data_IF_720210162462
#
_entry.id   IF_720210162462
#
_cell.length_a   1.000
_cell.length_b   1.000
_cell.length_c   1.000
_cell.angle_alpha   90.00
_cell.angle_beta   90.00
_cell.angle_gamma   90.00
#
_symmetry.space_group_name_H-M   'P 1'
#
loop_
_entity.id
_entity.type
_entity.pdbx_description
1 polymer ?
#
# COMPACT_ATOMS: atom_id res chain seq x y z
N UNK A 1 -33.02 21.07 -28.06
CA UNK A 1 -31.81 21.97 -28.47
C UNK A 1 -32.49 23.69 -27.81
N UNK A 2 -33.97 23.61 -28.43
CA UNK A 2 -34.88 24.60 -28.25
C UNK A 2 -34.86 24.60 -25.97
N UNK A 3 -34.47 23.58 -24.96
CA UNK A 3 -34.73 24.02 -23.69
C UNK A 3 -33.75 24.34 -23.28
N UNK A 4 -32.27 24.07 -24.19
CA UNK A 4 -31.36 24.50 -23.29
C UNK A 4 -30.89 25.72 -24.23
N UNK A 5 -31.63 26.10 -25.20
CA UNK A 5 -31.87 27.88 -25.78
C UNK A 5 -32.69 28.92 -24.46
N UNK A 6 -33.62 28.04 -24.28
CA UNK A 6 -34.60 28.36 -23.53
C UNK A 6 -34.17 28.57 -21.91
N UNK A 7 -33.09 27.52 -21.42
CA UNK A 7 -32.51 28.18 -20.29
C UNK A 7 -31.38 28.99 -20.15
N UNK A 8 -30.48 29.04 -21.09
CA UNK A 8 -29.50 29.54 -21.57
C UNK A 8 -30.02 31.38 -21.20
N UNK A 9 -31.19 31.78 -22.09
CA UNK A 9 -31.30 32.45 -22.59
C UNK A 9 -32.45 33.14 -20.64
N UNK A 10 -33.04 31.92 -20.53
CA UNK A 10 -33.59 32.44 -18.59
C UNK A 10 -32.64 32.97 -17.79
N UNK A 11 -31.49 32.21 -17.71
CA UNK A 11 -30.18 32.42 -16.83
C UNK A 11 -29.54 33.52 -17.05
N UNK A 12 -29.78 34.36 -18.01
CA UNK A 12 -29.06 35.70 -18.44
C UNK A 12 -29.82 36.77 -18.25
N UNK A 13 -30.92 36.66 -17.50
CA UNK A 13 -31.95 37.81 -16.73
C UNK A 13 -31.79 37.58 -14.99
N UNK A 14 -31.11 36.42 -14.11
CA UNK A 14 -31.41 36.42 -13.07
C UNK A 14 -30.18 37.29 -12.40
N UNK A 15 -30.20 37.10 -11.30
CA UNK A 15 -29.03 37.60 -10.17
C UNK A 15 -28.08 36.86 -10.30
N UNK A 16 -26.92 37.50 -10.25
CA UNK A 16 -25.49 36.36 -10.42
C UNK A 16 -25.40 35.17 -9.60
N UNK A 17 -26.15 35.52 -8.08
CA UNK A 17 -26.31 34.18 -7.14
C UNK A 17 -27.08 33.35 -7.78
N UNK A 18 -28.31 33.66 -8.07
CA UNK A 18 -29.32 32.74 -8.80
C UNK A 18 -28.78 31.99 -10.00
N UNK A 19 -27.70 32.70 -10.89
CA UNK A 19 -27.18 31.56 -12.33
C UNK A 19 -25.99 31.15 -11.02
N UNK A 20 -25.74 31.59 -10.50
CA UNK A 20 -25.05 30.71 -9.79
C UNK A 20 -25.29 29.31 -8.75
N UNK A 21 -26.50 29.77 -8.93
CA UNK A 21 -27.18 28.34 -8.05
C UNK A 21 -27.72 27.45 -9.41
N UNK A 22 -28.47 27.80 -9.78
CA UNK A 22 -28.81 27.11 -10.99
C UNK A 22 -28.07 26.22 -11.92
N UNK A 23 -26.71 26.83 -11.87
CA UNK A 23 -25.48 25.88 -12.20
C UNK A 23 -25.23 24.94 -11.74
N UNK A 24 -25.14 25.06 -10.05
CA UNK A 24 -24.59 24.31 -9.31
C UNK A 24 -26.01 23.22 -8.75
N UNK A 25 -26.87 23.84 -9.32
CA UNK A 25 -28.13 22.62 -9.07
C UNK A 25 -28.25 21.32 -10.12
N UNK A 26 -27.20 21.42 -11.49
CA UNK A 26 -26.65 20.70 -12.23
C UNK A 26 -25.42 20.42 -12.17
N UNK A 27 -24.61 20.85 -12.66
CA UNK A 27 -23.22 20.37 -12.04
C UNK A 27 -22.99 19.87 -11.47
N UNK A 28 -23.32 20.27 -9.51
CA UNK A 28 -22.87 19.68 -8.19
C UNK A 28 -23.28 18.60 -7.86
N UNK A 29 -24.80 18.17 -8.58
CA UNK A 29 -24.91 17.10 -8.19
C UNK A 29 -24.11 15.58 -9.05
N UNK A 30 -23.51 16.17 -10.28
CA UNK A 30 -22.41 15.53 -10.60
C UNK A 30 -21.26 15.30 -9.72
N UNK A 31 -20.59 16.53 -9.69
CA UNK A 31 -19.43 16.60 -8.81
C UNK A 31 -19.86 16.05 -7.33
N UNK A 32 -20.78 15.61 -6.51
CA UNK A 32 -21.18 15.10 -5.35
C UNK A 32 -20.67 13.63 -5.45
N UNK A 33 -21.39 13.19 -7.04
CA UNK A 33 -21.97 11.61 -6.63
C UNK A 33 -20.10 11.23 -7.04
N UNK A 34 -19.41 11.62 -8.14
CA UNK A 34 -18.65 11.38 -8.22
C UNK A 34 -17.23 11.46 -6.56
N UNK A 35 -17.27 12.28 -6.17
CA UNK A 35 -16.34 12.48 -4.59
C UNK A 35 -17.21 11.38 -4.12
N UNK A 36 -18.19 11.14 -3.58
CA UNK A 36 -18.79 10.28 -3.18
C UNK A 36 -18.41 8.65 -3.27
N UNK A 37 -18.48 8.51 -4.39
CA UNK A 37 -18.31 6.88 -5.23
C UNK A 37 -16.80 6.74 -4.97
N UNK A 38 -15.58 7.63 -5.64
CA UNK A 38 -14.74 7.62 -5.35
C UNK A 38 -13.88 7.75 -3.39
N UNK A 39 -14.49 8.39 -2.45
CA UNK A 39 -14.61 8.17 -1.00
C UNK A 39 -14.61 6.87 -0.52
N UNK A 40 -15.79 6.02 -1.12
CA UNK A 40 -16.23 4.84 -1.04
C UNK A 40 -15.53 3.97 -1.42
N UNK A 41 -14.86 3.59 -2.48
CA UNK A 41 -13.72 2.82 -3.70
C UNK A 41 -12.56 2.70 -2.89
N UNK A 42 -12.07 3.90 -2.33
CA UNK A 42 -10.44 4.32 -1.63
C UNK A 42 -11.11 3.66 0.07
N UNK A 43 -12.26 4.05 0.00
CA UNK A 43 -12.23 3.43 1.70
C UNK A 43 -12.53 1.88 1.75
N UNK A 44 -12.93 1.51 1.02
CA UNK A 44 -13.24 -0.10 1.04
C UNK A 44 -11.49 -0.90 0.44
N UNK A 45 -10.79 -0.07 -0.48
CA UNK A 45 -9.25 -0.21 -0.53
C UNK A 45 -8.82 -0.08 0.62
N UNK A 46 -8.95 0.63 1.36
CA UNK A 46 -8.32 1.01 3.01
C UNK A 46 -8.14 -0.47 3.74
N UNK A 47 -9.25 -1.85 3.43
CA UNK A 47 -9.39 -2.64 4.29
C UNK A 47 -8.81 -3.64 3.80
N UNK A 48 -7.53 -3.74 3.19
CA UNK A 48 -6.29 -4.32 2.30
C UNK A 48 -5.51 -4.30 3.25
N UNK A 49 -5.37 -5.95 3.44
CA UNK A 49 -3.97 -6.44 4.31
C UNK A 49 -2.38 -5.87 4.07
N UNK A 50 -2.50 -5.62 2.67
CA UNK A 50 -1.00 -4.80 2.44
C UNK A 50 -1.06 -3.48 2.82
N UNK A 51 -0.39 -3.19 3.89
CA UNK A 51 0.21 -1.78 4.84
C UNK A 51 0.25 -0.77 3.84
N UNK A 52 1.16 -1.06 2.81
CA UNK A 52 1.37 0.53 2.31
C UNK A 52 0.08 0.73 1.10
N UNK A 53 -0.85 0.22 0.83
CA UNK A 53 -1.69 -0.15 0.21
C UNK A 53 -2.89 0.73 0.78
N UNK A 54 -2.96 0.07 2.07
CA UNK A 54 -3.87 0.93 3.45
C UNK A 54 -3.64 2.17 3.37
N UNK A 55 -2.37 2.82 4.01
CA UNK A 55 -2.27 3.87 4.51
C UNK A 55 -2.48 4.84 2.75
N UNK A 56 -2.06 4.52 1.78
CA UNK A 56 -2.34 4.85 1.36
C UNK A 56 -3.73 5.27 0.51
N UNK A 57 -4.73 4.28 0.59
CA UNK A 57 -5.85 4.43 0.75
C UNK A 57 -6.82 5.51 1.47
N UNK A 58 -6.17 5.47 2.67
CA UNK A 58 -6.94 5.96 3.75
C UNK A 58 -6.14 7.51 3.56
N UNK A 59 -4.83 7.76 3.58
CA UNK A 59 -4.50 9.40 3.19
C UNK A 59 -5.29 9.99 1.64
N UNK A 60 -6.00 8.92 0.53
CA UNK A 60 -6.34 9.69 -0.34
C UNK A 60 -8.03 9.41 -0.44
N UNK A 61 -8.59 8.66 0.59
CA UNK A 61 -9.86 8.64 1.04
C UNK A 61 -9.85 10.45 1.94
N UNK A 62 -9.71 10.80 2.63
CA UNK A 62 -9.28 12.08 3.72
C UNK A 62 -9.17 12.85 3.04
N UNK A 63 -7.98 12.94 1.61
CA UNK A 63 -7.93 14.04 0.67
C UNK A 63 -9.03 14.42 -0.18
N UNK A 64 -9.92 13.44 -0.92
CA UNK A 64 -10.73 13.30 -1.48
C UNK A 64 -11.81 14.30 -0.70
N UNK A 65 -11.99 13.70 0.35
CA UNK A 65 -13.17 14.43 1.34
C UNK A 65 -13.13 15.81 1.29
N UNK A 66 -11.94 16.00 1.83
CA UNK A 66 -11.33 17.39 2.18
C UNK A 66 -11.38 18.32 0.97
N UNK A 67 -10.96 18.00 -0.75
CA UNK A 67 -11.14 18.53 -1.30
C UNK A 67 -12.86 19.19 -2.02
N UNK A 68 -12.99 17.82 -1.77
CA UNK A 68 -15.01 17.80 -1.92
C UNK A 68 -15.63 19.15 -0.92
N UNK A 69 -15.39 19.06 0.45
CA UNK A 69 -15.33 20.17 1.16
C UNK A 69 -15.03 21.18 0.82
N UNK A 70 -13.81 22.01 0.06
CA UNK A 70 -13.22 22.71 -0.13
C UNK A 70 -13.84 23.16 -1.60
N UNK A 71 -14.22 22.57 -2.63
CA UNK A 71 -14.68 22.76 -3.55
C UNK A 71 -16.43 23.08 -3.29
N UNK A 72 -16.65 22.68 -2.12
CA UNK A 72 -18.33 23.08 -1.74
C UNK A 72 -18.48 24.84 -1.14
N UNK A 73 -17.54 24.95 -0.30
CA UNK A 73 -16.68 26.10 0.44
C UNK A 73 -16.01 27.39 -0.27
N UNK A 74 -14.79 26.96 -1.00
CA UNK A 74 -13.61 27.99 -1.88
C UNK A 74 -14.29 28.10 -2.87
N UNK A 75 -14.92 27.07 -3.72
CA UNK A 75 -14.95 27.38 -5.67
C UNK A 75 -16.48 27.62 -5.62
N UNK A 76 -17.40 28.16 -4.81
CA UNK A 76 -19.14 28.49 -5.25
C UNK A 76 -19.15 29.80 -4.95
N UNK A 77 -18.33 30.34 -3.60
CA UNK A 77 -18.03 31.69 -3.49
C UNK A 77 -17.03 32.38 -4.62
N UNK A 78 -16.16 32.06 -4.71
CA UNK A 78 -15.53 32.16 -6.07
C UNK A 78 -16.02 32.60 -7.28
N UNK A 79 -16.84 31.49 -7.23
CA UNK A 79 -17.40 31.82 -8.37
C UNK A 79 -18.58 32.50 -8.88
N UNK A 80 -18.98 32.68 -7.30
CA UNK A 80 -20.19 33.95 -7.66
C UNK A 80 -19.71 35.09 -7.68
N UNK A 81 -18.05 35.22 -6.59
CA UNK A 81 -17.60 36.45 -7.39
C UNK A 81 -17.38 37.10 -8.39
N UNK A 82 -17.15 35.75 -9.05
CA UNK A 82 -16.47 36.20 -10.48
C UNK A 82 -17.44 36.85 -11.54
N UNK A 83 -18.85 36.13 -11.24
CA UNK A 83 -19.82 36.65 -12.11
C UNK A 83 -20.32 37.53 -11.54
N UNK A 84 -20.62 38.39 -10.09
CA UNK A 84 -20.76 39.43 -9.95
C UNK A 84 -19.39 40.35 -10.70
N UNK A 85 -18.17 40.01 -10.93
CA UNK A 85 -17.58 40.82 -10.99
C UNK A 85 -17.46 40.93 -12.84
N UNK A 86 -17.76 39.58 -13.79
CA UNK A 86 -18.14 39.91 -15.03
C UNK A 86 -19.46 40.68 -15.39
N UNK A 87 -20.58 40.39 -14.18
CA UNK A 87 -21.39 41.64 -14.12
C UNK A 87 -21.29 42.77 -14.52
N UNK A 88 -19.97 43.28 -13.32
CA UNK A 88 -19.79 44.52 -13.14
C UNK A 88 -18.89 45.70 -14.54
N UNK A 89 -18.89 44.43 -15.67
CA UNK A 89 -17.73 45.17 -16.70
C UNK A 89 -16.35 44.97 -15.90
N UNK A 90 -16.19 43.68 -15.47
CA UNK A 90 -14.31 43.84 -15.64
C UNK A 90 -14.12 42.66 -16.02
N UNK A 91 -13.44 42.40 -17.10
CA UNK A 91 -12.67 41.25 -17.56
C UNK A 91 -11.11 41.21 -17.53
N UNK A 92 -10.81 39.92 -17.39
CA UNK A 92 -9.08 39.47 -16.97
C UNK A 92 -8.88 39.58 -16.06
N UNK A 93 -7.33 39.05 -15.93
CA UNK A 93 -6.72 38.89 -14.24
C UNK A 93 -6.63 40.16 -13.62
N UNK A 94 -6.58 41.28 -13.95
CA UNK A 94 -6.63 42.02 -12.85
C UNK A 94 -7.44 43.27 -12.81
N UNK A 95 -8.74 42.66 -13.11
CA UNK A 95 -9.93 43.46 -12.59
C UNK A 95 -9.87 44.72 -13.14
N UNK A 96 -9.66 45.18 -14.07
CA UNK A 96 -9.84 46.37 -14.79
C UNK A 96 -11.01 46.54 -15.23
N UNK A 97 -11.51 47.48 -15.48
CA UNK A 97 -13.25 48.08 -16.11
C UNK A 97 -12.83 48.22 -17.73
N UNK A 98 -13.95 47.66 -18.08
CA UNK A 98 -13.98 47.87 -19.49
C UNK A 98 -13.97 48.89 -20.23
N UNK A 99 -13.51 49.44 -21.46
CA UNK A 99 -14.30 50.95 -21.41
C UNK A 99 -15.63 50.97 -21.94
N UNK A 100 -16.34 52.00 -21.99
CA UNK A 100 -18.14 51.96 -21.97
C UNK A 100 -18.52 51.40 -23.66
N UNK A 101 -17.87 51.40 -24.83
CA UNK A 101 -17.35 50.89 -25.89
C UNK A 101 -16.74 50.02 -26.18
N UNK A 102 -16.92 48.83 -25.69
CA UNK A 102 -16.01 47.38 -25.56
C UNK A 102 -17.16 46.59 -26.38
N UNK A 103 -16.70 46.22 -27.60
CA UNK A 103 -17.42 45.34 -27.83
C UNK A 103 -17.22 43.64 -28.02
N UNK A 104 -17.95 42.81 -27.83
CA UNK A 104 -16.72 41.44 -27.44
C UNK A 104 -16.76 40.81 -28.67
N UNK A 105 -15.36 40.51 -29.06
CA UNK A 105 -15.20 39.58 -30.63
C UNK A 105 -15.86 38.97 -30.48
N UNK A 106 -16.33 38.57 -31.90
CA UNK A 106 -17.69 37.69 -31.99
C UNK A 106 -16.39 35.74 -32.28
N UNK A 107 -15.10 35.64 -32.76
CA UNK A 107 -14.30 34.98 -32.09
C UNK A 107 -14.15 34.10 -31.16
N UNK A 108 -13.90 34.90 -30.18
CA UNK A 108 -14.00 34.74 -28.38
C UNK A 108 -14.94 34.07 -27.64
N UNK A 109 -16.14 34.53 -28.33
CA UNK A 109 -17.42 34.10 -27.88
C UNK A 109 -18.04 32.86 -28.28
N UNK A 110 -17.17 32.02 -29.41
CA UNK A 110 -17.15 30.87 -29.60
C UNK A 110 -16.28 29.69 -28.80
N UNK A 111 -16.93 28.81 -28.10
CA UNK A 111 -15.93 27.60 -27.73
C UNK A 111 -16.08 26.50 -28.54
N UNK A 112 -14.39 26.87 -29.29
CA UNK A 112 -14.06 25.80 -29.73
C UNK A 112 -14.10 24.38 -29.89
N UNK A 113 -14.19 23.91 -28.42
CA UNK A 113 -15.17 22.66 -28.32
C UNK A 113 -16.04 22.62 -28.59
N UNK A 114 -16.72 22.92 -28.26
CA UNK A 114 -18.36 23.23 -28.40
C UNK A 114 -18.79 23.38 -30.05
N UNK A 115 -18.05 23.69 -30.57
CA UNK A 115 -18.13 23.79 -32.09
C UNK A 115 -17.77 22.67 -32.73
N UNK A 116 -16.39 22.31 -32.43
CA UNK A 116 -16.44 20.97 -32.91
C UNK A 116 -16.99 19.58 -32.58
N UNK A 117 -17.75 20.22 -31.09
CA UNK A 117 -18.42 18.70 -30.76
C UNK A 117 -19.65 18.83 -31.49
N UNK A 118 -20.15 19.81 -31.69
CA UNK A 118 -21.67 19.99 -32.44
C UNK A 118 -21.39 19.92 -33.95
N UNK A 119 -20.42 20.63 -34.51
CA UNK A 119 -20.34 20.64 -35.69
C UNK A 119 -19.98 18.77 -36.54
N UNK A 120 -18.93 18.39 -35.46
CA UNK A 120 -18.30 17.15 -36.17
C UNK A 120 -18.52 15.96 -35.33
N UNK A 121 -18.51 15.88 -34.12
CA UNK A 121 -19.20 14.50 -33.24
C UNK A 121 -20.16 14.38 -33.28
N UNK A 122 -21.16 15.30 -32.72
CA UNK A 122 -22.56 15.13 -32.99
C UNK A 122 -23.35 13.99 -34.05
N UNK A 123 -23.24 15.31 -35.45
CA UNK A 123 -23.48 14.45 -36.47
C UNK A 123 -22.88 13.21 -36.61
N UNK A 124 -21.45 12.92 -36.74
CA UNK A 124 -20.99 11.67 -36.93
C UNK A 124 -21.30 10.18 -36.16
N UNK A 125 -21.64 10.48 -34.99
CA UNK A 125 -22.07 9.67 -33.18
C UNK A 125 -23.39 9.34 -34.12
N UNK A 126 -24.37 10.23 -34.20
CA UNK A 126 -25.91 10.11 -34.20
C UNK A 126 -25.83 8.60 -35.58
N UNK A 127 -25.33 8.81 -36.21
CA UNK A 127 -25.17 7.85 -37.79
C UNK A 127 -25.69 6.24 -37.25
N UNK A 128 -26.53 5.43 -37.50
CA UNK A 128 -26.58 4.33 -37.41
C UNK A 128 -25.81 3.32 -37.36
N UNK A 129 -24.98 3.43 -38.80
CA UNK A 129 -23.35 2.76 -39.12
C UNK A 129 -22.44 3.16 -38.32
N UNK A 130 -22.16 4.06 -37.95
CA UNK A 130 -21.45 4.64 -36.76
C UNK A 130 -21.78 3.73 -35.41
N UNK A 131 -23.15 3.93 -34.92
CA UNK A 131 -23.40 3.33 -33.63
C UNK A 131 -23.08 1.98 -33.35
N UNK A 132 -23.12 1.63 -34.81
CA UNK A 132 -22.88 -0.32 -34.90
C UNK A 132 -21.70 -0.28 -34.34
N UNK A 133 -20.98 0.15 -35.69
CA UNK A 133 -18.84 0.10 -35.69
C UNK A 133 -18.63 0.40 -33.73
N UNK A 134 -18.74 1.54 -33.71
CA UNK A 134 -18.40 1.89 -31.84
C UNK A 134 -18.31 0.65 -30.85
N UNK A 135 -20.35 0.44 -30.69
CA UNK A 135 -20.75 -0.86 -29.86
C UNK A 135 -20.18 -2.15 -30.39
N UNK A 136 -19.31 -2.35 -31.69
CA UNK A 136 -18.76 -3.65 -31.99
C UNK A 136 -17.21 -3.55 -31.36
N UNK A 137 -16.70 -2.29 -31.89
CA UNK A 137 -15.30 -1.90 -31.66
C UNK A 137 -14.97 -1.95 -29.65
N UNK A 138 -16.10 -1.41 -28.81
CA UNK A 138 -16.09 -1.58 -27.55
C UNK A 138 -16.29 -2.94 -26.98
N UNK A 139 -17.15 -3.77 -28.01
CA UNK A 139 -17.25 -5.22 -27.71
C UNK A 139 -16.13 -5.90 -27.89
N UNK A 140 -15.40 -5.60 -28.98
CA UNK A 140 -13.96 -6.34 -29.17
C UNK A 140 -12.77 -5.78 -28.58
N UNK A 141 -13.20 -4.45 -27.99
CA UNK A 141 -11.98 -4.48 -27.06
C UNK A 141 -12.08 -4.97 -25.61
N UNK A 142 -13.47 -5.39 -25.16
CA UNK A 142 -13.83 -6.10 -23.96
C UNK A 142 -13.16 -7.30 -24.07
N UNK A 143 -13.82 -7.95 -25.16
CA UNK A 143 -13.13 -9.56 -25.54
C UNK A 143 -11.27 -9.79 -25.11
N UNK A 144 -11.06 -8.86 -25.94
CA UNK A 144 -9.51 -8.74 -26.13
C UNK A 144 -9.06 -8.41 -24.42
N UNK A 145 -9.79 -7.62 -23.58
CA UNK A 145 -9.10 -7.32 -22.20
C UNK A 145 -9.28 -8.82 -21.61
N UNK A 146 -10.43 -9.36 -21.50
CA UNK A 146 -11.00 -10.44 -20.81
C UNK A 146 -10.17 -11.62 -21.24
N UNK A 147 -9.41 -12.25 -22.84
CA UNK A 147 -8.80 -12.75 -23.08
C UNK A 147 -7.30 -12.42 -22.25
N UNK A 148 -6.74 -10.98 -22.29
CA UNK A 148 -5.49 -10.66 -21.66
C UNK A 148 -5.42 -11.13 -20.44
N UNK A 149 -6.62 -10.89 -19.36
CA UNK A 149 -6.76 -10.79 -18.18
C UNK A 149 -6.62 -12.83 -18.10
N UNK A 150 -7.06 -13.58 -18.81
CA UNK A 150 -6.79 -15.13 -19.01
C UNK A 150 -5.13 -15.41 -18.86
N UNK A 151 -4.47 -14.53 -19.46
CA UNK A 151 -3.18 -15.10 -19.67
C UNK A 151 -2.02 -14.19 -18.21
N UNK A 152 -2.82 -13.18 -17.50
CA UNK A 152 -2.31 -12.87 -16.60
C UNK A 152 -1.58 -13.97 -15.45
N UNK A 153 0.24 -13.96 -15.61
CA UNK A 153 0.78 -14.02 -14.34
C UNK A 153 0.95 -13.65 -13.75
N UNK A 154 0.89 -13.47 -12.03
CA UNK A 154 1.54 -12.80 -11.11
C UNK A 154 2.93 -13.44 -10.99
N UNK A 155 3.99 -12.69 -11.68
CA UNK A 155 5.32 -12.57 -11.53
C UNK A 155 5.68 -11.37 -10.77
N UNK A 156 6.27 -11.44 -9.34
CA UNK A 156 7.06 -10.62 -8.89
C UNK A 156 8.39 -11.06 -8.67
N UNK A 157 9.27 -10.13 -9.25
CA UNK A 157 10.91 -9.67 -9.20
C UNK A 157 10.95 -8.32 -8.02
N UNK A 158 11.92 -8.81 -7.43
CA UNK A 158 12.07 -7.69 -6.61
C UNK A 158 13.11 -7.06 -7.23
N UNK A 159 13.93 -7.58 -8.13
CA UNK A 159 14.83 -6.18 -8.80
C UNK A 159 14.43 -5.02 -9.77
N UNK A 160 13.05 -5.11 -9.58
CA UNK A 160 12.42 -4.05 -10.40
C UNK A 160 12.36 -2.71 -9.23
N UNK A 161 12.49 -2.78 -7.84
CA UNK A 161 12.70 -1.73 -7.03
C UNK A 161 13.81 -1.67 -7.22
N UNK A 162 15.12 -1.93 -7.27
CA UNK A 162 16.41 -1.44 -7.46
C UNK A 162 16.14 -0.23 -8.36
N UNK A 163 17.21 0.59 -7.97
CA UNK A 163 17.51 1.25 -9.41
C UNK A 163 18.63 0.93 -10.06
N UNK A 164 18.86 1.30 -11.53
CA UNK A 164 19.66 0.89 -12.58
C UNK A 164 21.37 1.22 -12.21
N UNK A 165 21.71 -0.11 -11.81
CA UNK A 165 23.34 -0.23 -10.49
C UNK A 165 23.76 -1.30 -10.37
N UNK A 166 24.87 -1.37 -9.46
CA UNK A 166 26.10 -2.63 -9.40
C UNK A 166 24.83 -3.38 -8.30
N UNK A 167 23.87 -3.20 -7.51
CA UNK A 167 22.70 -3.81 -6.72
C UNK A 167 22.18 -4.84 -7.45
N UNK A 168 21.53 -4.44 -9.03
CA UNK A 168 20.13 -5.17 -9.58
C UNK A 168 21.38 -5.40 -10.47
N UNK A 169 22.83 -5.24 -10.91
CA UNK A 169 23.23 -6.09 -11.88
C UNK A 169 23.67 -7.22 -10.85
N UNK A 170 24.54 -7.06 -9.18
CA UNK A 170 24.59 -8.20 -8.52
C UNK A 170 24.16 -9.62 -8.55
N UNK A 171 22.37 -8.88 -8.05
CA UNK A 171 21.50 -9.62 -8.03
C UNK A 171 21.21 -10.44 -9.42
N UNK A 172 20.82 -9.90 -10.46
CA UNK A 172 20.57 -10.53 -11.53
C UNK A 172 21.62 -11.98 -11.88
N UNK A 173 23.17 -11.62 -11.52
CA UNK A 173 23.82 -12.31 -12.02
C UNK A 173 23.68 -13.43 -10.90
N UNK A 174 23.33 -13.10 -9.62
CA UNK A 174 23.17 -14.12 -8.94
C UNK A 174 22.50 -15.02 -8.82
N UNK A 175 20.77 -14.70 -9.69
CA UNK A 175 19.75 -15.34 -9.82
C UNK A 175 20.37 -15.90 -11.07
N UNK A 176 21.16 -15.61 -11.78
CA UNK A 176 21.46 -16.37 -13.48
C UNK A 176 22.51 -17.56 -12.94
N UNK A 177 23.76 -16.96 -12.57
CA UNK A 177 24.66 -17.63 -12.22
C UNK A 177 24.34 -18.62 -11.67
N UNK A 178 23.63 -18.50 -10.01
CA UNK A 178 23.34 -19.47 -8.80
C UNK A 178 21.87 -19.77 -9.05
N UNK A 179 21.33 -20.29 -9.76
CA UNK A 179 19.75 -20.61 -9.56
C UNK A 179 19.55 -21.55 -8.44
N UNK A 180 20.81 -22.66 -8.20
CA UNK A 180 20.42 -23.49 -7.16
C UNK A 180 20.59 -22.95 -5.89
N UNK A 181 21.69 -22.30 -5.37
CA UNK A 181 21.71 -21.29 -4.13
C UNK A 181 20.19 -21.33 -3.59
N UNK A 182 19.12 -20.77 -3.87
CA UNK A 182 18.30 -21.00 -3.11
C UNK A 182 18.02 -19.66 -1.83
N UNK A 183 17.10 -19.86 -1.42
CA UNK A 183 17.00 -18.82 -0.30
C UNK A 183 17.13 -19.49 1.19
N UNK A 184 17.90 -18.81 1.94
CA UNK A 184 17.67 -19.43 3.48
C UNK A 184 16.19 -19.38 3.92
N UNK A 185 15.92 -20.61 4.40
CA UNK A 185 14.63 -20.04 4.90
C UNK A 185 14.65 -21.03 6.47
N UNK A 186 14.46 -20.19 7.40
CA UNK A 186 14.83 -20.75 9.04
C UNK A 186 13.49 -21.45 9.22
N UNK A 187 13.55 -22.28 9.97
CA UNK A 187 12.11 -23.21 11.01
C UNK A 187 12.08 -22.41 12.41
N UNK A 188 11.26 -22.25 12.69
CA UNK A 188 11.46 -21.56 14.87
C UNK A 188 10.41 -22.56 15.21
N UNK A 189 10.48 -23.12 16.09
CA UNK A 189 9.25 -24.38 16.80
C UNK A 189 8.84 -23.93 17.97
N UNK A 190 7.74 -23.29 18.08
CA UNK A 190 7.07 -22.87 19.49
C UNK A 190 6.64 -23.27 20.30
N UNK A 191 6.69 -22.89 21.50
CA UNK A 191 6.35 -23.85 22.70
C UNK A 191 6.51 -25.64 22.51
N UNK A 192 7.21 -26.09 22.19
CA UNK A 192 7.88 -27.64 22.48
C UNK A 192 8.42 -28.20 23.35
N UNK A 193 8.22 -29.23 24.31
CA UNK A 193 9.06 -30.13 25.10
C UNK A 193 9.74 -31.11 23.99
N UNK A 194 11.21 -30.83 23.72
CA UNK A 194 11.98 -31.36 22.94
C UNK A 194 11.81 -32.56 23.60
N UNK A 195 11.58 -32.91 25.15
CA UNK A 195 12.04 -34.57 25.89
C UNK A 195 10.63 -35.19 25.43
N UNK A 196 9.85 -35.10 25.46
CA UNK A 196 8.86 -35.58 25.09
C UNK A 196 8.35 -36.21 23.74
N UNK A 197 8.66 -34.86 22.59
CA UNK A 197 8.34 -34.66 21.35
C UNK A 197 9.51 -35.15 20.74
N UNK A 198 10.17 -35.95 21.13
CA UNK A 198 11.36 -36.48 20.13
C UNK A 198 11.08 -37.21 19.07
N UNK A 199 10.57 -38.01 18.98
CA UNK A 199 9.87 -38.70 18.20
C UNK A 199 9.55 -38.06 16.87
N UNK A 200 8.36 -37.12 17.59
CA UNK A 200 7.78 -35.77 16.13
C UNK A 200 8.68 -34.85 15.72
N UNK A 201 9.62 -34.88 16.86
CA UNK A 201 11.02 -33.66 15.97
C UNK A 201 11.57 -34.95 15.10
N UNK A 202 12.29 -36.08 14.92
CA UNK A 202 12.40 -36.93 13.88
C UNK A 202 11.63 -37.29 12.77
N UNK A 203 10.80 -37.02 13.01
CA UNK A 203 9.44 -37.49 12.11
C UNK A 203 9.56 -36.03 10.94
N UNK A 204 9.93 -34.46 11.77
CA UNK A 204 9.67 -33.43 11.05
C UNK A 204 11.15 -32.91 10.08
N UNK A 205 12.12 -33.77 10.54
CA UNK A 205 13.06 -33.63 9.55
C UNK A 205 13.38 -34.40 8.56
N UNK A 206 12.90 -35.64 8.88
CA UNK A 206 12.60 -36.77 7.73
C UNK A 206 11.66 -36.16 6.66
N UNK A 207 10.61 -35.60 6.96
CA UNK A 207 9.35 -34.80 6.19
C UNK A 207 10.19 -33.94 5.20
N UNK A 208 10.86 -32.80 6.00
CA UNK A 208 11.25 -31.66 5.69
C UNK A 208 12.86 -32.34 4.80
N UNK A 209 13.39 -33.20 5.28
CA UNK A 209 14.43 -33.70 3.92
C UNK A 209 13.91 -34.32 2.84
N UNK A 210 13.01 -34.42 3.08
CA UNK A 210 11.68 -35.16 1.61
C UNK A 210 11.52 -34.32 0.57
N UNK A 211 11.39 -33.11 1.33
CA UNK A 211 10.61 -32.10 0.33
C UNK A 211 11.44 -31.68 -1.23
N UNK A 212 10.90 -31.64 -2.32
CA UNK A 212 11.83 -31.27 -3.63
C UNK A 212 12.19 -29.90 -3.60
N UNK A 213 11.48 -29.10 -2.52
CA UNK A 213 12.42 -28.21 -2.95
C UNK A 213 13.48 -27.46 -1.58
N UNK A 214 13.71 -28.46 -1.11
CA UNK A 214 14.90 -28.63 -0.01
C UNK A 214 16.77 -29.10 -0.95
N UNK A 215 17.82 -28.76 -0.87
CA UNK A 215 18.89 -28.75 -1.23
C UNK A 215 19.07 -30.28 -0.03
N UNK A 216 19.91 -31.14 -0.37
CA UNK A 216 20.28 -32.37 0.57
C UNK A 216 21.47 -31.99 0.80
N UNK A 217 20.82 -31.85 2.17
CA UNK A 217 22.08 -32.33 3.34
C UNK A 217 22.34 -30.13 3.31
N UNK A 218 21.42 -29.38 3.37
CA UNK A 218 21.16 -28.10 3.86
C UNK A 218 20.36 -28.17 5.05
N UNK A 219 19.84 -28.80 5.90
CA UNK A 219 19.14 -28.58 6.70
C UNK A 219 19.89 -29.09 7.86
N UNK A 220 20.18 -27.75 8.75
CA UNK A 220 20.98 -27.48 9.80
C UNK A 220 19.65 -27.83 11.21
N UNK A 221 19.35 -29.39 11.88
CA UNK A 221 18.94 -29.65 12.80
C UNK A 221 19.55 -29.94 13.79
N UNK A 222 19.84 -29.03 14.89
CA UNK A 222 20.52 -29.29 16.07
C UNK A 222 19.66 -30.15 16.68
N UNK A 223 18.55 -31.11 17.22
CA UNK A 223 18.14 -31.54 17.93
C UNK A 223 18.46 -33.36 17.23
N UNK A 224 18.04 -33.26 15.97
CA UNK A 224 18.83 -34.57 15.27
C UNK A 224 20.00 -34.84 15.53
N UNK A 225 21.11 -33.58 15.46
CA UNK A 225 22.54 -33.82 15.28
C UNK A 225 22.92 -34.05 17.00
N UNK A 226 22.09 -33.67 17.36
CA UNK A 226 22.02 -34.03 18.89
C UNK A 226 21.88 -35.62 19.68
N UNK A 227 20.53 -36.02 18.67
CA UNK A 227 20.28 -37.42 19.24
C UNK A 227 21.34 -38.40 18.51
N UNK A 228 21.65 -37.94 16.97
CA UNK A 228 23.26 -38.82 16.11
C UNK A 228 24.30 -38.54 17.60
N UNK A 229 24.81 -37.94 17.96
CA UNK A 229 25.79 -37.39 18.95
C UNK A 229 25.72 -38.40 20.00
N UNK A 230 24.41 -38.27 20.45
CA UNK A 230 23.82 -39.88 21.60
C UNK A 230 23.94 -40.91 21.78
N UNK A 231 23.25 -41.22 20.24
CA UNK A 231 23.56 -42.43 19.65
C UNK A 231 25.09 -43.14 20.12
N UNK A 232 25.87 -42.44 19.21
CA UNK A 232 27.36 -42.38 18.91
C UNK A 232 28.30 -42.35 20.29
N UNK A 233 27.64 -41.51 21.70
CA UNK A 233 28.65 -42.10 22.74
C UNK A 233 27.57 -43.06 23.85
N UNK A 234 26.48 -43.56 22.93
CA UNK A 234 26.27 -44.77 24.05
C UNK A 234 26.82 -46.11 24.39
N UNK A 235 27.24 -45.83 25.43
CA UNK A 235 28.50 -47.19 25.77
C UNK A 235 30.15 -46.61 25.98
N UNK A 236 29.83 -45.55 25.49
CA UNK A 236 31.62 -44.72 25.81
C UNK A 236 31.44 -44.16 27.04
N UNK A 237 32.41 -44.03 27.61
CA UNK A 237 32.70 -42.80 28.91
C UNK A 237 32.69 -41.53 28.35
N UNK A 238 31.77 -41.09 28.78
CA UNK A 238 31.52 -39.63 28.51
C UNK A 238 33.06 -38.93 29.29
N UNK A 239 33.68 -38.21 28.94
CA UNK A 239 34.65 -37.73 29.74
C UNK A 239 33.92 -36.03 30.22
N UNK A 240 33.07 -36.26 31.08
CA UNK A 240 32.66 -35.12 31.69
C UNK A 240 33.78 -33.86 31.55
N UNK A 241 34.21 -32.95 30.74
CA UNK A 241 35.06 -31.77 31.27
C UNK A 241 34.40 -31.12 32.42
N UNK A 242 35.28 -31.14 33.67
CA UNK A 242 35.16 -30.23 34.31
C UNK A 242 35.56 -29.19 33.70
N UNK A 243 34.31 -28.26 33.02
CA UNK A 243 34.00 -26.74 33.07
C UNK A 243 34.17 -25.99 33.99
N UNK A 244 35.50 -25.82 34.31
CA UNK A 244 35.80 -24.86 35.72
C UNK A 244 34.73 -23.72 34.96
N UNK A 245 33.83 -23.10 36.01
CA UNK A 245 33.02 -21.88 35.91
C UNK A 245 33.57 -20.34 35.53
N UNK A 246 34.60 -20.40 35.40
CA UNK A 246 35.35 -19.46 34.24
C UNK A 246 36.09 -19.78 33.50
N UNK A 247 36.14 -20.80 32.53
CA UNK A 247 35.98 -21.13 30.88
C UNK A 247 34.09 -20.87 30.52
N UNK A 248 33.11 -21.34 31.40
CA UNK A 248 31.95 -20.93 30.38
C UNK A 248 31.68 -19.51 30.93
N UNK A 249 32.12 -18.80 31.72
CA UNK A 249 31.52 -17.68 31.78
C UNK A 249 32.74 -16.87 30.43
N UNK A 250 33.86 -17.00 29.99
CA UNK A 250 34.89 -16.34 29.71
C UNK A 250 34.22 -17.01 27.99
N UNK A 251 33.73 -17.57 27.41
CA UNK A 251 32.91 -18.36 26.50
C UNK A 251 31.19 -17.46 25.57
N UNK A 252 30.45 -16.74 27.17
CA UNK A 252 29.82 -16.09 27.22
C UNK A 252 30.00 -14.71 26.97
N UNK A 253 30.95 -14.49 27.63
CA UNK A 253 31.63 -12.81 27.20
C UNK A 253 32.49 -12.23 26.04
N UNK A 254 33.23 -13.31 25.31
CA UNK A 254 33.54 -12.88 24.08
C UNK A 254 32.65 -12.33 22.67
N UNK A 255 31.30 -12.59 22.94
CA UNK A 255 30.53 -11.28 22.40
C UNK A 255 29.27 -10.80 23.43
N UNK A 256 29.26 -9.72 23.25
CA UNK A 256 28.13 -9.18 24.15
C UNK A 256 26.68 -8.91 23.34
N UNK A 257 26.12 -9.76 23.84
CA UNK A 257 24.41 -9.52 23.12
C UNK A 257 24.07 -8.56 22.36
N UNK A 258 23.63 -8.31 21.32
CA UNK A 258 23.07 -6.70 20.83
C UNK A 258 22.32 -6.05 21.85
N UNK A 259 22.96 -4.67 21.92
CA UNK A 259 22.19 -4.08 22.96
C UNK A 259 20.48 -4.03 22.88
N UNK A 260 20.29 -4.09 21.73
CA UNK A 260 18.60 -4.08 21.90
C UNK A 260 17.82 -5.65 22.85
N UNK A 261 18.92 -6.19 23.01
CA UNK A 261 18.25 -7.93 23.90
C UNK A 261 18.57 -7.42 25.53
N UNK A 262 19.14 -6.35 25.58
CA UNK A 262 18.81 -5.32 27.19
C UNK A 262 17.80 -4.71 26.99
N UNK A 263 17.74 -3.37 25.97
CA UNK A 263 16.74 -2.73 26.23
C UNK A 263 15.33 -3.02 26.06
N UNK A 264 15.17 -4.69 25.37
CA UNK A 264 13.54 -4.99 25.65
C UNK A 264 13.23 -5.55 26.96
N UNK A 265 14.64 -6.41 27.86
CA UNK A 265 14.38 -6.57 29.58
C UNK A 265 14.04 -5.43 29.98
N UNK A 266 14.22 -4.16 30.05
CA UNK A 266 13.99 -2.96 30.97
C UNK A 266 12.56 -2.43 30.81
N UNK A 267 12.38 -2.72 29.63
CA UNK A 267 10.83 -2.55 28.64
C UNK A 267 10.04 -3.41 29.72
N UNK A 268 10.37 -4.82 29.83
CA UNK A 268 9.26 -5.89 30.39
C UNK A 268 8.95 -5.58 31.72
N UNK A 269 10.76 -5.12 32.47
CA UNK A 269 10.91 -4.83 33.75
C UNK A 269 9.48 -3.29 34.11
N UNK A 270 9.46 -2.40 33.02
CA UNK A 270 9.16 -1.43 33.61
C UNK A 270 7.35 -0.83 33.19
N UNK A 271 6.93 -1.97 32.58
CA UNK A 271 5.24 -2.45 31.95
C UNK A 271 4.30 -3.07 32.66
N UNK A 272 4.44 -3.63 33.95
CA UNK A 272 3.57 -4.61 34.82
C UNK A 272 3.34 -3.56 35.98
N UNK A 273 2.03 -3.34 36.25
CA UNK A 273 1.11 -2.65 37.04
C UNK A 273 1.05 -3.56 38.08
N UNK A 274 1.19 -3.23 39.68
CA UNK A 274 0.83 -3.87 40.31
C UNK A 274 -0.97 -4.33 41.03
N UNK A 275 -0.85 -5.61 40.32
CA UNK A 275 -2.00 -6.30 40.78
C UNK A 275 -2.18 -7.43 41.71
N UNK A 276 -2.25 -7.78 42.60
CA UNK A 276 -2.21 -8.15 44.00
C UNK A 276 -2.20 -9.97 44.05
N UNK A 277 -1.21 -10.72 44.43
CA UNK A 277 -1.31 -12.00 45.35
C UNK A 277 -1.13 -12.92 44.49
N UNK A 278 -0.17 -13.49 43.40
CA UNK A 278 0.21 -14.89 43.56
C UNK A 278 1.24 -15.00 43.56
N UNK A 279 1.76 -16.18 44.68
CA UNK A 279 3.06 -16.47 45.05
C UNK A 279 3.77 -17.13 44.14
N UNK A 280 5.15 -16.45 43.30
CA UNK A 280 6.10 -17.07 43.34
C UNK A 280 7.08 -16.23 42.49
N UNK A 281 8.10 -15.78 42.76
CA UNK A 281 8.63 -14.73 41.59
C UNK A 281 9.90 -15.47 40.90
N UNK A 282 9.51 -15.63 40.26
CA UNK A 282 10.54 -16.14 38.26
C UNK A 282 12.09 -15.43 38.79
N UNK A 283 12.69 -16.10 39.67
CA UNK A 283 14.03 -15.11 39.52
C UNK A 283 14.77 -15.42 38.20
N UNK A 284 15.18 -14.62 37.53
CA UNK A 284 15.94 -14.46 36.09
C UNK A 284 17.62 -15.09 37.19
N UNK A 285 18.25 -15.62 36.45
CA UNK A 285 19.77 -16.14 36.60
C UNK A 285 20.51 -15.54 37.10
N UNK A 286 21.47 -15.26 38.65
CA UNK A 286 22.22 -13.79 39.05
C UNK A 286 22.95 -13.71 38.07
N UNK A 287 23.46 -14.38 36.65
CA UNK A 287 24.37 -14.14 35.92
C UNK A 287 23.62 -13.32 34.44
N UNK A 288 22.93 -13.56 34.36
CA UNK A 288 21.89 -12.12 33.52
C UNK A 288 22.03 -10.84 33.99
N UNK A 289 21.87 -10.77 35.23
CA UNK A 289 21.92 -9.18 36.26
C UNK A 289 23.26 -8.92 36.41
N UNK A 290 24.31 -9.60 36.47
CA UNK A 290 25.27 -9.24 35.95
C UNK A 290 26.37 -8.70 35.12
N UNK A 291 25.86 -9.40 33.82
CA UNK A 291 26.22 -8.97 32.50
C UNK A 291 25.90 -7.94 31.96
N UNK A 292 24.58 -7.00 32.17
CA UNK A 292 23.50 -5.89 32.13
C UNK A 292 24.59 -4.71 32.68
N UNK A 293 24.68 -5.03 34.05
CA UNK A 293 25.04 -4.30 34.72
C UNK A 293 26.53 -3.29 34.47
N UNK A 294 27.50 -3.98 33.90
CA UNK A 294 28.85 -4.12 33.45
C UNK A 294 29.10 -4.65 31.80
N UNK A 295 28.10 -4.07 31.35
CA UNK A 295 28.26 -3.58 29.68
C UNK A 295 28.61 -2.11 28.78
#
# INVERSE_FOLDING_TARGET
MDFLENVVSKERTLNPEERVGEALRQAGVSITITSITDVFAFAIGATTRVPVLRSFCIYTTAGIFIVYVLTLIFMVPILSLDERRRDSGREGCLCLRLPADYKKNRCSQKLLLEVIFRRIFGPLLVKTPVKVVVVLLTMGLLGLNCWGLSGLKNDFDRTWFFNPGYQRDFVSAVQDLFPESGYRADFYLGNTDYFREKEALEELFNRLSALPGIKNGSIEFWHHSFLEYLKEKKGKPIRIMNVSTKAMQLTLTRRPPPMWICKQADILLNSVPPVGAMNHPGKISPGLQYMCANG
#
